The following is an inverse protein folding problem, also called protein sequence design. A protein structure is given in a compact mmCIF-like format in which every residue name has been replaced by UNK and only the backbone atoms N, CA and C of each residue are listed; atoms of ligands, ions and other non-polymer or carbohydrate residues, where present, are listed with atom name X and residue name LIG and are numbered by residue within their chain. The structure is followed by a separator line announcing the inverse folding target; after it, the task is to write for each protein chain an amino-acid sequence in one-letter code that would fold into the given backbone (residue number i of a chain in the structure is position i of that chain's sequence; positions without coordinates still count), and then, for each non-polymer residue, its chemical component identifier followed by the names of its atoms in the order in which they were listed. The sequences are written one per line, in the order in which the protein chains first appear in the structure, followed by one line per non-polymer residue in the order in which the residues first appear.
data_IF_600447283781
#
_entry.id   IF_600447283781
#
_cell.length_a   1.000
_cell.length_b   1.000
_cell.length_c   1.000
_cell.angle_alpha   90.00
_cell.angle_beta   90.00
_cell.angle_gamma   90.00
#
_symmetry.space_group_name_H-M   'P 1'
#
loop_
_entity.id
_entity.type
_entity.pdbx_description
1 polymer ?
#
# COMPACT_ATOMS: atom_id res chain seq x y z
N UNK A 1 -17.96 -10.29 -3.96
CA UNK A 1 -17.48 -9.62 -5.36
C UNK A 1 -15.86 -10.28 -5.88
N UNK A 2 -15.78 -11.09 -6.70
CA UNK A 2 -14.90 -11.19 -6.91
C UNK A 2 -13.72 -10.09 -7.37
N UNK A 3 -12.92 -9.66 -6.29
CA UNK A 3 -11.92 -8.44 -6.37
C UNK A 3 -11.05 -9.20 -7.68
N UNK A 4 -11.52 -8.51 -8.69
CA UNK A 4 -10.47 -8.50 -10.21
C UNK A 4 -9.52 -6.84 -9.61
N UNK A 5 -8.05 -7.29 -9.79
CA UNK A 5 -6.75 -6.59 -9.73
C UNK A 5 -7.28 -5.24 -10.14
N UNK A 6 -6.45 -4.16 -9.46
CA UNK A 6 -6.75 -2.73 -10.50
C UNK A 6 -5.70 -3.02 -11.71
N UNK A 7 -6.32 -2.15 -12.59
CA UNK A 7 -5.02 -2.24 -14.16
C UNK A 7 -3.88 -1.28 -13.28
N UNK A 8 -3.88 -0.47 -12.36
CA UNK A 8 -2.49 -0.23 -12.06
C UNK A 8 -2.25 -0.53 -11.05
N UNK A 9 -1.49 -0.41 -10.24
CA UNK A 9 -0.89 -0.29 -8.57
C UNK A 9 0.16 0.31 -8.35
N UNK A 10 0.09 1.18 -6.97
CA UNK A 10 1.45 2.20 -6.93
C UNK A 10 2.41 1.20 -6.15
N UNK A 11 3.89 1.60 -6.50
CA UNK A 11 5.10 0.60 -5.81
C UNK A 11 5.19 0.34 -4.42
N UNK A 12 4.48 1.19 -3.66
CA UNK A 12 3.87 0.73 -2.38
C UNK A 12 2.89 -0.80 -1.94
N UNK A 13 2.24 -0.52 -2.77
CA UNK A 13 1.19 -1.80 -2.72
C UNK A 13 2.12 -2.68 -3.86
N UNK A 14 2.72 -2.59 -4.84
CA UNK A 14 3.42 -3.66 -5.04
C UNK A 14 4.35 -4.46 -4.05
N UNK A 15 5.24 -3.36 -3.32
CA UNK A 15 6.10 -3.98 -2.21
C UNK A 15 4.93 -4.16 -0.82
N UNK A 16 4.36 -4.51 -0.61
CA UNK A 16 2.75 -5.10 0.64
C UNK A 16 2.66 -5.85 -0.11
N UNK A 17 2.33 -6.20 -1.41
CA UNK A 17 1.96 -7.43 -1.79
C UNK A 17 3.38 -8.62 -1.93
N UNK A 18 4.33 -8.03 -2.10
CA UNK A 18 5.81 -8.88 -2.44
C UNK A 18 6.09 -9.51 -0.24
N UNK A 19 6.34 -8.25 0.24
CA UNK A 19 6.71 -8.45 1.45
C UNK A 19 5.90 -9.65 2.21
N UNK A 20 4.30 -8.96 2.21
CA UNK A 20 3.09 -9.43 3.53
C UNK A 20 1.87 -10.41 2.50
N UNK A 21 2.19 -10.34 1.78
CA UNK A 21 0.65 -10.84 0.30
C UNK A 21 0.05 -9.89 0.56
N UNK A 22 -0.19 -8.82 0.71
CA UNK A 22 -1.23 -8.09 0.45
C UNK A 22 -1.98 -8.15 -0.13
N UNK A 23 -2.66 -8.57 -1.09
CA UNK A 23 -3.37 -8.55 -2.29
C UNK A 23 -3.37 -6.15 -2.33
N UNK A 24 -2.52 -5.64 -3.72
CA UNK A 24 -3.71 -4.44 -4.32
C UNK A 24 -5.06 -4.02 -4.12
N UNK A 25 -5.20 -3.24 -3.96
CA UNK A 25 -6.66 -2.59 -3.96
C UNK A 25 -6.44 -0.79 -4.84
N UNK A 26 -7.65 -0.35 -5.67
CA UNK A 26 -7.57 0.60 -5.86
C UNK A 26 -7.11 1.54 -5.06
N UNK A 27 -5.81 2.43 -6.02
CA UNK A 27 -5.17 3.34 -4.96
C UNK A 27 -5.83 4.69 -4.26
N UNK A 28 -6.81 5.21 -4.88
CA UNK A 28 -8.01 5.76 -3.80
C UNK A 28 -8.60 5.35 -2.36
N UNK A 29 -8.28 3.81 -2.62
CA UNK A 29 -8.81 3.29 -1.04
C UNK A 29 -7.30 2.93 -0.46
N UNK A 30 -5.91 2.61 -0.91
CA UNK A 30 -4.68 2.62 -0.25
C UNK A 30 -4.30 3.76 0.36
N UNK A 31 -4.76 4.80 -0.76
CA UNK A 31 -4.40 6.09 0.12
C UNK A 31 -4.50 6.54 1.28
N UNK A 32 -5.63 6.25 2.49
CA UNK A 32 -5.79 6.49 3.16
C UNK A 32 -5.76 5.54 4.52
N UNK A 33 -4.90 4.21 3.98
CA UNK A 33 -4.70 3.58 4.58
C UNK A 33 -3.34 3.47 5.76
N UNK A 34 -3.59 2.90 6.56
CA UNK A 34 -1.99 2.90 7.88
C UNK A 34 -1.39 2.03 7.05
N UNK A 35 -1.14 1.06 6.41
CA UNK A 35 -0.03 0.18 5.98
C UNK A 35 0.73 0.85 5.80
N UNK A 36 2.17 0.37 6.40
CA UNK A 36 2.93 0.45 5.89
C UNK A 36 4.16 -0.62 6.24
N UNK A 37 5.44 -0.10 5.14
CA UNK A 37 6.78 -1.12 5.30
C UNK A 37 7.50 -0.95 6.63
N UNK A 38 8.45 -1.63 7.22
CA UNK A 38 8.87 -1.53 7.92
C UNK A 38 10.57 -1.28 7.57
N UNK A 39 11.39 -0.64 7.95
CA UNK A 39 12.79 -0.28 7.58
C UNK A 39 12.96 -1.92 7.28
N UNK A 40 13.26 -2.86 8.18
CA UNK A 40 13.77 -4.21 8.12
C UNK A 40 13.16 -4.85 6.91
N UNK A 41 11.72 -4.90 7.01
CA UNK A 41 11.63 -5.28 5.38
C UNK A 41 12.20 -4.84 4.35
N UNK A 42 12.57 -3.77 4.05
CA UNK A 42 13.07 -2.85 2.75
C UNK A 42 14.64 -3.24 2.81
N UNK A 43 14.76 -3.96 4.01
CA UNK A 43 16.71 -3.66 3.99
C UNK A 43 17.07 -5.52 3.60
N UNK A 44 16.07 -6.52 3.93
CA UNK A 44 16.21 -7.89 3.77
C UNK A 44 15.62 -8.37 2.39
N UNK A 45 15.10 -7.94 1.94
CA UNK A 45 13.67 -8.70 0.93
C UNK A 45 14.41 -8.51 -0.53
N UNK A 46 14.80 -9.76 -0.95
CA UNK A 46 15.67 -10.31 -1.64
C UNK A 46 14.71 -9.74 -3.14
N UNK A 47 13.53 -10.05 -3.28
CA UNK A 47 12.11 -9.75 -4.07
C UNK A 47 12.24 -8.03 -4.18
N UNK A 48 12.40 -7.35 -3.58
CA UNK A 48 12.32 -5.68 -3.28
C UNK A 48 13.53 -4.99 -4.25
N UNK A 49 14.47 -6.18 -4.27
CA UNK A 49 15.76 -5.58 -4.83
C UNK A 49 15.48 -5.91 -5.88
N UNK A 50 14.81 -7.30 -6.23
CA UNK A 50 14.64 -7.83 -7.59
C UNK A 50 13.83 -6.69 -8.61
N UNK A 51 12.57 -6.56 -7.69
CA UNK A 51 11.51 -5.68 -8.40
C UNK A 51 12.21 -3.98 -8.55
N UNK A 52 13.50 -4.08 -8.02
CA UNK A 52 14.12 -2.37 -8.37
C UNK A 52 14.96 -2.73 -9.36
N UNK A 53 15.85 -3.86 -9.66
CA UNK A 53 16.65 -4.25 -10.58
C UNK A 53 15.51 -4.14 -11.92
N UNK A 54 14.61 -4.50 -11.63
CA UNK A 54 13.67 -5.01 -13.01
C UNK A 54 12.78 -3.14 -13.61
N UNK A 55 13.33 -2.89 -12.33
CA UNK A 55 12.67 -0.95 -12.94
C UNK A 55 13.89 -0.71 -13.07
N UNK A 56 15.34 -0.71 -12.94
CA UNK A 56 16.47 -0.33 -13.30
C UNK A 56 16.71 -0.46 -14.63
N UNK A 57 16.41 -1.63 -15.20
CA UNK A 57 16.62 -2.81 -16.16
C UNK A 57 15.48 -2.14 -17.64
N UNK A 58 14.63 -1.31 -17.25
CA UNK A 58 13.43 -0.51 -17.89
C UNK A 58 12.56 -1.67 -17.96
N UNK A 59 12.60 -2.99 -17.45
CA UNK A 59 11.48 -4.21 -17.59
C UNK A 59 10.32 -4.01 -17.69
N UNK A 60 9.90 -2.88 -16.22
CA UNK A 60 9.04 -2.61 -15.70
C UNK A 60 8.88 -1.37 -16.15
N UNK A 61 7.78 -0.90 -16.99
CA UNK A 61 7.62 0.71 -16.78
C UNK A 61 6.45 1.27 -15.96
N UNK A 62 7.27 2.54 -15.50
CA UNK A 62 6.11 3.11 -14.29
C UNK A 62 5.77 4.50 -14.58
N UNK A 63 4.82 4.97 -14.01
CA UNK A 63 4.15 6.33 -14.17
C UNK A 63 3.98 7.02 -13.04
N UNK A 64 3.92 8.13 -13.20
CA UNK A 64 4.26 9.52 -11.81
C UNK A 64 3.69 11.06 -12.22
N UNK A 65 3.08 11.11 -11.76
CA UNK A 65 3.07 12.97 -11.15
C UNK A 65 4.36 13.35 -10.47
N UNK A 66 4.80 14.50 -11.08
CA UNK A 66 5.72 15.60 -10.21
C UNK A 66 5.24 16.08 -9.21
N UNK A 67 5.45 16.65 -7.92
CA UNK A 67 5.01 17.39 -7.34
C UNK A 67 7.02 17.99 -6.58
N UNK A 68 6.57 19.23 -6.50
CA UNK A 68 7.81 20.50 -5.71
C UNK A 68 7.48 20.88 -4.30
N UNK A 69 7.99 20.45 -3.47
CA UNK A 69 8.19 21.13 -1.83
C UNK A 69 8.83 22.00 -2.06
N UNK A 70 9.04 23.25 -1.69
CA UNK A 70 9.67 24.28 -1.28
C UNK A 70 9.68 24.40 0.55
N UNK A 71 11.44 24.42 0.76
CA UNK A 71 11.53 24.27 2.27
C UNK A 71 11.90 25.40 1.84
N UNK A 72 10.83 26.57 2.40
CA UNK A 72 10.60 27.71 2.73
C UNK A 72 11.39 27.94 4.87
N UNK A 73 11.44 28.94 5.39
CA UNK A 73 12.21 29.25 6.73
C UNK A 73 11.29 28.52 7.67
N UNK A 74 9.63 27.84 7.11
CA UNK A 74 8.97 27.09 7.98
C UNK A 74 8.95 25.38 7.26
N UNK A 75 9.19 24.56 8.30
CA UNK A 75 9.26 23.19 7.78
C UNK A 75 8.17 22.45 8.23
N UNK A 76 7.42 23.25 8.20
CA UNK A 76 5.58 23.28 9.31
C UNK A 76 4.85 23.31 8.36
N UNK A 77 4.94 23.85 6.80
CA UNK A 77 3.88 24.47 6.14
C UNK A 77 4.60 24.48 4.64
N UNK A 78 4.74 23.22 4.10
CA UNK A 78 5.34 23.15 2.70
C UNK A 78 4.01 23.18 1.93
N UNK A 79 4.13 24.61 0.50
CA UNK A 79 3.41 24.75 -0.07
C UNK A 79 2.95 23.85 -1.10
N UNK A 80 2.39 23.16 -1.08
CA UNK A 80 1.94 22.41 -2.77
C UNK A 80 2.04 22.70 -3.44
N UNK A 81 2.93 22.60 -4.61
CA UNK A 81 3.20 22.56 -6.02
C UNK A 81 2.01 22.06 -6.96
N UNK A 82 1.09 22.37 -8.22
CA UNK A 82 -0.01 21.77 -8.83
C UNK A 82 1.23 20.32 -8.85
N UNK A 83 0.81 19.43 -9.16
CA UNK A 83 1.04 17.64 -9.61
C UNK A 83 0.74 18.04 -11.03
N UNK A 84 2.57 17.84 -11.79
CA UNK A 84 2.07 18.24 -13.13
C UNK A 84 2.33 16.26 -13.41
N UNK A 85 1.55 16.10 -14.53
CA UNK A 85 1.68 14.71 -15.17
C UNK A 85 0.16 13.80 -15.74
N UNK A 86 0.18 12.76 -16.18
CA UNK A 86 1.54 11.51 -15.78
C UNK A 86 2.54 11.73 -16.45
N UNK A 87 4.04 11.27 -16.26
CA UNK A 87 5.54 11.13 -16.62
C UNK A 87 5.55 9.44 -16.40
N UNK A 88 6.30 9.10 -17.47
CA UNK A 88 6.95 8.16 -17.41
C UNK A 88 8.24 8.42 -16.83
N UNK A 89 8.42 7.06 -15.67
CA UNK A 89 9.62 7.36 -14.94
C UNK A 89 10.97 6.93 -15.28
N UNK A 90 11.83 7.52 -15.73
CA UNK A 90 13.11 6.76 -16.21
C UNK A 90 13.85 5.67 -15.26
N UNK A 91 14.35 4.68 -16.27
CA UNK A 91 14.76 3.54 -15.66
C UNK A 91 15.68 4.08 -15.02
N UNK A 92 16.74 5.11 -15.64
CA UNK A 92 18.07 5.65 -14.86
C UNK A 92 17.72 6.16 -13.48
N UNK A 93 16.01 7.06 -13.00
CA UNK A 93 16.42 7.02 -12.14
C UNK A 93 16.16 5.98 -10.18
N UNK A 94 15.89 4.97 -10.95
CA UNK A 94 15.98 3.64 -9.80
C UNK A 94 16.64 3.21 -9.17
N UNK A 95 16.88 3.76 -7.82
CA UNK A 95 17.81 4.11 -6.50
C UNK A 95 17.28 3.64 -5.49
N UNK A 96 17.72 2.46 -5.01
CA UNK A 96 17.14 1.92 -3.85
C UNK A 96 17.17 3.03 -2.51
N UNK A 97 18.10 3.95 -2.29
CA UNK A 97 18.27 4.83 -1.23
C UNK A 97 17.88 6.26 -1.58
N UNK A 98 16.90 6.33 -3.01
CA UNK A 98 15.92 7.48 -3.22
C UNK A 98 14.66 6.94 -2.68
N UNK A 99 14.18 6.12 -2.47
CA UNK A 99 12.40 5.65 -2.50
C UNK A 99 12.15 5.48 -1.46
N UNK A 100 11.08 6.73 -1.42
CA UNK A 100 9.78 6.49 0.02
C UNK A 100 8.95 5.47 -0.44
N UNK A 101 8.86 4.45 -0.34
CA UNK A 101 8.41 3.19 -0.44
C UNK A 101 6.99 3.47 0.10
N UNK A 102 6.99 3.61 1.23
CA UNK A 102 5.46 4.02 1.68
C UNK A 102 4.79 5.35 1.51
N UNK A 103 5.04 6.35 0.69
CA UNK A 103 4.77 6.83 -0.18
C UNK A 103 4.75 6.97 -1.58
N UNK A 104 5.36 6.17 -1.95
CA UNK A 104 5.17 5.22 -3.25
C UNK A 104 6.08 6.72 -4.55
N UNK A 105 7.06 7.36 -3.32
CA UNK A 105 7.69 8.27 -3.89
C UNK A 105 9.39 8.05 -4.34
N UNK A 106 9.14 9.13 -5.24
CA UNK A 106 10.76 8.90 -5.54
C UNK A 106 11.51 9.93 -5.62
N UNK A 107 12.54 10.62 -5.01
CA UNK A 107 13.30 11.61 -4.94
C UNK A 107 13.73 11.74 -6.77
N UNK A 108 14.11 12.71 -6.84
CA UNK A 108 14.28 13.13 -8.04
C UNK A 108 15.72 13.99 -8.14
N UNK A 109 16.88 13.56 -8.61
CA UNK A 109 17.99 14.10 -8.85
C UNK A 109 18.26 14.85 -10.15
N UNK A 110 19.10 16.04 -10.26
CA UNK A 110 19.51 17.08 -11.32
C UNK A 110 19.84 16.39 -12.65
N UNK A 111 19.17 16.64 -13.28
CA UNK A 111 20.23 16.64 -14.74
C UNK A 111 19.61 15.42 -15.69
N UNK A 112 19.46 14.17 -14.99
CA UNK A 112 19.31 13.00 -16.19
C UNK A 112 18.03 12.42 -15.59
N UNK A 113 16.89 13.25 -14.69
CA UNK A 113 15.72 12.45 -14.06
C UNK A 113 14.38 12.92 -14.61
N UNK A 114 14.65 14.07 -14.99
CA UNK A 114 13.53 14.53 -15.53
C UNK A 114 12.93 14.91 -17.11
N UNK A 115 11.37 14.67 -17.51
CA UNK A 115 11.35 14.55 -18.70
C UNK A 115 11.21 15.94 -19.44
N UNK A 116 12.61 16.36 -20.76
CA UNK A 116 12.66 17.60 -21.44
C UNK A 116 11.28 18.18 -21.49
N UNK A 117 9.76 18.32 -21.55
CA UNK A 117 8.50 18.99 -21.37
C UNK A 117 8.62 19.84 -20.00
N UNK A 118 9.32 18.96 -18.86
CA UNK A 118 9.28 19.62 -17.49
C UNK A 118 10.13 20.95 -17.20
N UNK A 119 11.36 20.62 -18.16
CA UNK A 119 12.28 21.83 -17.96
C UNK A 119 11.65 23.40 -17.75
N UNK A 120 10.66 23.26 -18.94
CA UNK A 120 10.29 24.65 -19.41
C UNK A 120 9.06 24.68 -18.26
N UNK A 121 8.42 24.03 -18.04
CA UNK A 121 7.01 23.99 -17.01
C UNK A 121 7.56 24.65 -15.38
N UNK A 122 8.54 23.57 -15.06
CA UNK A 122 8.93 23.98 -13.79
C UNK A 122 9.72 25.48 -13.29
N UNK A 123 10.15 25.75 -14.35
CA UNK A 123 10.93 27.03 -14.79
C UNK A 123 11.73 26.90 -13.75
N UNK A 124 13.03 26.49 -13.85
CA UNK A 124 13.92 26.44 -13.17
C UNK A 124 15.03 27.16 -13.33
N UNK A 125 14.70 28.78 -12.54
CA UNK A 125 15.36 29.65 -12.69
C UNK A 125 16.42 29.41 -11.87
N UNK A 126 17.79 30.23 -11.41
CA UNK A 126 18.48 30.09 -10.89
C UNK A 126 18.32 29.54 -9.28
N UNK A 127 17.22 30.64 -8.94
CA UNK A 127 16.75 30.83 -7.55
C UNK A 127 16.40 29.59 -7.40
N UNK A 128 15.88 28.54 -8.03
CA UNK A 128 15.21 27.40 -7.32
C UNK A 128 16.14 26.36 -6.67
N UNK A 129 17.66 26.27 -6.77
CA UNK A 129 18.30 25.70 -6.34
C UNK A 129 19.16 27.03 -4.83
N UNK A 130 18.62 28.00 -5.03
CA UNK A 130 19.00 28.34 -3.74
C UNK A 130 18.68 28.16 -2.72
N UNK A 131 17.40 27.48 -2.75
CA UNK A 131 15.97 27.69 -1.79
C UNK A 131 15.67 26.14 -1.03
N UNK A 132 16.53 25.30 -1.07
CA UNK A 132 16.23 23.70 -0.82
C UNK A 132 15.40 23.16 -1.29
N UNK A 133 14.75 23.13 -2.69
CA UNK A 133 13.58 22.64 -2.73
C UNK A 133 14.12 21.62 -3.29
N UNK A 134 12.60 20.82 -3.26
CA UNK A 134 12.82 19.10 -3.43
C UNK A 134 11.84 19.03 -4.46
N UNK A 135 11.96 17.64 -5.42
CA UNK A 135 11.25 17.22 -6.13
C UNK A 135 11.14 15.97 -6.01
N UNK A 136 9.56 15.29 -6.29
CA UNK A 136 9.13 13.82 -6.13
C UNK A 136 8.82 13.41 -7.40
N UNK A 137 8.60 12.61 -7.91
CA UNK A 137 7.66 11.45 -8.46
C UNK A 137 7.02 10.98 -7.39
N UNK A 138 5.52 11.24 -7.46
CA UNK A 138 4.30 10.63 -6.85
C UNK A 138 2.76 10.67 -7.31
N UNK A 139 2.01 10.06 -7.09
CA UNK A 139 2.61 8.59 -7.17
C UNK A 139 3.23 7.63 -7.74
N UNK A 140 3.91 6.85 -7.41
CA UNK A 140 4.65 6.33 -8.78
C UNK A 140 3.94 4.74 -9.25
N UNK A 141 3.01 4.67 -10.13
CA UNK A 141 2.74 3.42 -10.72
C UNK A 141 2.71 2.67 -11.97
N UNK A 142 2.67 1.27 -11.05
CA UNK A 142 3.03 -0.05 -12.58
C UNK A 142 1.43 -0.37 -12.86
N UNK A 143 1.77 -1.06 -14.26
CA UNK A 143 0.85 -1.71 -14.77
C UNK A 143 0.88 -2.77 -14.05
N UNK A 144 -0.79 -3.58 -13.53
CA UNK A 144 -0.35 -4.88 -13.05
C UNK A 144 -0.20 -6.02 -13.91
N UNK A 145 -0.69 -5.87 -15.28
CA UNK A 145 -0.38 -7.28 -15.93
C UNK A 145 1.78 -7.32 -16.32
N UNK A 146 1.97 -6.31 -15.99
CA UNK A 146 3.86 -6.17 -16.21
C UNK A 146 4.15 -6.76 -14.80
N UNK A 147 3.93 -6.47 -13.93
CA UNK A 147 4.15 -6.74 -12.52
C UNK A 147 3.82 -8.30 -12.17
N UNK A 148 2.68 -8.86 -12.71
CA UNK A 148 2.58 -10.23 -12.76
C UNK A 148 3.11 -11.17 -13.84
N UNK A 149 3.59 -10.60 -14.50
CA UNK A 149 4.57 -11.19 -15.72
C UNK A 149 5.91 -11.10 -15.40
N UNK A 150 6.01 -10.31 -14.45
CA UNK A 150 7.57 -10.18 -14.35
C UNK A 150 7.67 -10.89 -12.70
N UNK A 151 6.71 -10.89 -12.06
CA UNK A 151 6.63 -11.41 -10.86
C UNK A 151 5.76 -12.70 -10.71
N UNK A 152 5.97 -13.72 -11.41
CA UNK A 152 4.86 -14.93 -11.65
C UNK A 152 4.43 -15.36 -10.04
N UNK A 153 4.87 -15.12 -9.14
CA UNK A 153 4.73 -15.46 -7.92
C UNK A 153 4.06 -14.61 -7.04
N UNK A 154 3.35 -13.90 -7.70
CA UNK A 154 2.87 -13.38 -7.30
C UNK A 154 1.09 -13.53 -7.61
N UNK A 155 0.45 -14.37 -8.61
CA UNK A 155 -0.75 -14.77 -8.97
C UNK A 155 -0.45 -16.24 -8.57
N UNK A 156 0.18 -16.88 -7.84
CA UNK A 156 -0.07 -17.75 -6.82
C UNK A 156 -0.82 -17.74 -5.73
N UNK A 157 -2.09 -17.91 -5.50
CA UNK A 157 -2.69 -17.90 -4.11
C UNK A 157 -1.32 -18.07 -3.14
N UNK A 158 -1.22 -16.82 -2.63
CA UNK A 158 -0.30 -16.55 -1.04
C UNK A 158 -0.59 -17.55 -0.43
N UNK A 159 -0.23 -19.26 -0.54
CA UNK A 159 0.09 -20.04 0.38
C UNK A 159 1.17 -18.99 1.07
N UNK A 160 0.43 -18.87 2.21
CA UNK A 160 0.84 -17.57 3.58
C UNK A 160 2.66 -17.67 3.38
N UNK A 161 2.75 -16.16 3.20
CA UNK A 161 4.24 -15.85 3.61
C UNK A 161 4.47 -16.80 4.88
N UNK A 162 5.89 -17.44 4.53
CA UNK A 162 6.26 -18.22 5.74
C UNK A 162 6.56 -17.78 6.81
N UNK A 163 5.52 -17.40 7.87
CA UNK A 163 5.32 -17.40 9.11
C UNK A 163 6.88 -18.02 9.78
N UNK A 164 7.64 -17.93 10.18
CA UNK A 164 8.50 -19.15 10.59
C UNK A 164 7.48 -20.08 11.55
N UNK A 165 8.07 -21.26 11.16
CA UNK A 165 6.97 -22.14 12.13
C UNK A 165 7.32 -22.40 13.45
N UNK A 166 6.35 -21.15 13.96
CA UNK A 166 6.57 -21.67 15.74
C UNK A 166 5.72 -22.90 15.83
N UNK A 167 6.01 -24.18 15.80
CA UNK A 167 5.77 -25.35 15.87
C UNK A 167 4.67 -25.58 17.07
N UNK A 168 3.26 -25.23 16.74
CA UNK A 168 1.95 -24.68 17.14
C UNK A 168 1.25 -25.44 16.26
N UNK A 169 0.09 -26.20 16.97
CA UNK A 169 -1.54 -27.08 16.01
C UNK A 169 -1.88 -26.12 15.36
N UNK A 170 -2.06 -26.50 14.11
CA UNK A 170 -2.62 -25.63 13.08
C UNK A 170 -3.98 -24.79 13.48
N UNK A 171 -4.01 -23.45 13.66
CA UNK A 171 -4.98 -22.52 14.00
C UNK A 171 -6.06 -23.06 13.44
N UNK A 172 -7.15 -23.54 14.70
CA UNK A 172 -8.96 -24.31 13.95
C UNK A 172 -9.68 -23.07 13.66
N UNK A 173 -8.98 -21.79 13.25
CA UNK A 173 -9.88 -20.32 12.75
C UNK A 173 -9.39 -19.78 12.11
N UNK A 174 -9.63 -18.94 11.08
CA UNK A 174 -8.76 -18.04 10.21
C UNK A 174 -8.52 -16.96 10.80
N UNK A 175 -8.75 -16.37 11.94
CA UNK A 175 -9.50 -15.24 12.63
C UNK A 175 -8.92 -14.17 11.82
N UNK A 176 -7.51 -13.61 10.27
CA UNK A 176 -7.58 -12.52 9.95
C UNK A 176 -8.91 -12.42 9.34
N UNK A 177 -9.52 -13.51 8.37
CA UNK A 177 -10.49 -13.30 7.61
C UNK A 177 -11.46 -13.09 8.09
N UNK A 178 -12.06 -13.58 9.18
CA UNK A 178 -13.01 -12.91 10.16
C UNK A 178 -13.14 -11.39 10.35
N UNK A 179 -12.19 -10.74 10.36
CA UNK A 179 -11.53 -9.42 11.00
C UNK A 179 -11.99 -8.78 9.98
N UNK A 180 -11.95 -9.04 8.37
CA UNK A 180 -11.95 -8.42 7.56
C UNK A 180 -13.85 -8.53 6.93
N UNK A 181 -13.88 -9.85 7.00
CA UNK A 181 -15.47 -9.27 7.05
C UNK A 181 -16.13 -8.82 7.97
N UNK A 182 -15.80 -8.89 9.19
CA UNK A 182 -16.35 -7.78 10.06
C UNK A 182 -15.90 -6.46 9.66
N UNK A 183 -15.31 -5.89 8.84
CA UNK A 183 -14.89 -4.48 8.49
C UNK A 183 -15.85 -4.60 7.44
N UNK A 184 -15.71 -5.08 6.66
CA UNK A 184 -16.90 -4.99 5.81
C UNK A 184 -18.30 -4.97 5.82
N UNK A 185 -18.32 -5.65 6.96
CA UNK A 185 -19.82 -5.56 7.05
C UNK A 185 -20.24 -4.17 8.04
N UNK A 186 -19.44 -3.63 8.08
CA UNK A 186 -19.88 -2.65 9.07
C UNK A 186 -19.52 -1.34 8.23
N UNK A 187 -18.58 -1.93 7.43
CA UNK A 187 -18.81 -0.48 5.98
C UNK A 187 -19.94 -0.16 5.01
N UNK A 188 -20.85 -1.80 5.24
CA UNK A 188 -22.10 -2.21 4.22
C UNK A 188 -23.19 -1.65 4.82
N UNK A 189 -23.35 -1.94 6.51
CA UNK A 189 -24.42 -1.73 7.06
C UNK A 189 -24.83 -0.25 8.21
N UNK A 190 -23.28 0.16 7.83
CA UNK A 190 -22.76 1.52 9.22
C UNK A 190 -22.12 0.52 10.27
N UNK A 191 -22.69 1.54 11.30
CA UNK A 191 -21.56 0.61 12.77
C UNK A 191 -22.88 0.21 13.32
N UNK A 192 -23.06 -1.34 13.86
CA UNK A 192 -23.85 -1.74 14.67
C UNK A 192 -24.25 -0.88 15.96
N UNK A 193 -25.96 -1.03 16.17
CA UNK A 193 -26.07 -0.29 17.27
C UNK A 193 -26.06 -0.70 18.43
N UNK A 194 -25.93 -2.21 18.61
CA UNK A 194 -25.79 -3.00 19.15
C UNK A 194 -25.03 -4.36 19.14
N UNK A 195 -24.11 -4.74 20.08
CA UNK A 195 -22.85 -5.42 20.00
C UNK A 195 -23.62 -7.13 19.46
N UNK A 196 -24.85 -7.33 19.80
CA UNK A 196 -25.64 -8.48 19.41
C UNK A 196 -26.12 -8.37 18.06
N UNK A 197 -26.10 -7.30 17.89
CA UNK A 197 -26.58 -7.67 15.98
C UNK A 197 -25.05 -7.83 15.14
N UNK A 198 -24.09 -7.59 15.21
CA UNK A 198 -22.77 -7.69 14.90
C UNK A 198 -22.84 -9.75 14.97
N UNK A 199 -22.76 -10.08 16.60
CA UNK A 199 -22.54 -11.05 16.96
C UNK A 199 -23.43 -12.17 15.86
N UNK A 200 -24.56 -11.65 15.53
CA UNK A 200 -25.58 -12.36 14.90
C UNK A 200 -25.45 -12.50 13.15
N UNK A 201 -24.62 -11.01 12.59
CA UNK A 201 -24.11 -11.20 11.68
C UNK A 201 -22.83 -12.31 11.17
N UNK A 202 -22.01 -12.07 12.15
CA UNK A 202 -20.41 -12.81 12.15
C UNK A 202 -20.87 -14.17 12.48
N UNK A 203 -21.88 -14.64 13.30
CA UNK A 203 -22.28 -15.87 13.61
C UNK A 203 -22.73 -16.72 12.69
N UNK A 204 -23.47 -15.93 11.61
CA UNK A 204 -24.00 -16.28 10.16
C UNK A 204 -22.97 -16.46 9.33
N UNK A 205 -22.09 -15.69 9.12
CA UNK A 205 -20.53 -15.47 8.37
C UNK A 205 -19.65 -17.18 8.76
N UNK A 206 -19.81 -17.16 9.97
CA UNK A 206 -18.41 -17.95 10.16
C UNK A 206 -19.28 -19.33 10.01
N UNK A 207 -20.49 -19.62 10.04
CA UNK A 207 -21.07 -21.00 9.95
C UNK A 207 -21.31 -21.07 8.30
N UNK A 208 -21.07 -20.13 7.79
CA UNK A 208 -21.18 -20.21 6.19
C UNK A 208 -19.33 -20.55 5.20
N UNK A 209 -18.33 -20.07 6.42
CA UNK A 209 -17.35 -19.98 6.00
C UNK A 209 -16.53 -20.79 6.59
N UNK A 210 -16.96 -21.70 7.56
CA UNK A 210 -16.08 -22.45 8.54
C UNK A 210 -16.87 -24.00 9.03
N UNK A 211 -16.59 -24.96 8.71
CA UNK A 211 -17.09 -26.26 9.14
C UNK A 211 -17.00 -26.10 10.61
N UNK A 212 -16.46 -25.47 11.43
CA UNK A 212 -16.90 -25.59 12.83
C UNK A 212 -17.37 -24.44 13.48
N UNK A 213 -18.19 -24.12 13.74
CA UNK A 213 -18.56 -22.69 14.70
C UNK A 213 -17.61 -22.47 15.87
N UNK A 214 -17.12 -21.31 16.04
CA UNK A 214 -16.38 -20.96 17.36
C UNK A 214 -17.44 -20.57 18.32
N UNK A 215 -16.95 -21.40 19.62
CA UNK A 215 -18.00 -21.36 20.83
C UNK A 215 -18.43 -19.83 20.84
N UNK A 216 -19.61 -19.69 21.42
CA UNK A 216 -20.50 -18.40 21.33
C UNK A 216 -19.63 -17.05 22.45
N UNK A 217 -19.30 -17.77 23.09
CA UNK A 217 -18.22 -16.41 24.55
C UNK A 217 -17.07 -16.79 23.84
N UNK A 218 -16.49 -16.73 22.79
CA UNK A 218 -14.99 -16.67 21.94
C UNK A 218 -15.12 -16.00 20.62
N UNK A 219 -16.37 -15.69 20.22
CA UNK A 219 -17.17 -14.69 19.65
C UNK A 219 -17.67 -13.96 19.84
N UNK A 220 -18.20 -13.91 20.84
CA UNK A 220 -18.63 -12.45 21.35
C UNK A 220 -17.32 -12.16 22.26
N UNK A 221 -16.89 -12.44 22.57
CA UNK A 221 -14.84 -12.20 23.12
C UNK A 221 -14.24 -11.14 21.48
N UNK A 222 -14.16 -11.78 21.00
CA UNK A 222 -13.60 -10.93 19.71
C UNK A 222 -14.06 -10.30 19.06
N UNK A 223 -15.42 -10.20 18.70
CA UNK A 223 -16.49 -9.07 18.25
C UNK A 223 -16.17 -7.55 19.15
N UNK A 224 -16.49 -7.62 20.71
CA UNK A 224 -16.19 -6.69 21.45
C UNK A 224 -14.93 -6.40 21.63
N UNK A 225 -13.99 -7.02 21.48
CA UNK A 225 -12.68 -6.23 20.92
C UNK A 225 -12.78 -5.73 20.50
N UNK A 226 -12.89 -5.75 18.99
CA UNK A 226 -13.06 -5.06 17.57
C UNK A 226 -13.35 -4.29 17.63
N UNK A 227 -14.94 -4.26 18.05
CA UNK A 227 -15.62 -2.54 18.00
C UNK A 227 -15.04 -1.76 18.88
N UNK A 228 -14.66 -2.08 20.15
CA UNK A 228 -13.86 -1.19 21.35
C UNK A 228 -12.73 -0.54 20.31
N UNK A 229 -11.84 -1.29 19.78
CA UNK A 229 -10.74 -0.75 18.94
C UNK A 229 -11.06 0.10 17.37
N UNK A 230 -12.26 -0.28 16.84
CA UNK A 230 -13.15 0.24 15.77
C UNK A 230 -13.49 1.90 16.81
N UNK A 231 -14.06 1.74 17.32
CA UNK A 231 -14.95 2.93 18.10
C UNK A 231 -13.43 3.65 18.47
N UNK A 232 -12.64 3.31 18.99
CA UNK A 232 -11.52 4.06 19.40
C UNK A 232 -10.87 4.48 18.25
N UNK A 233 -10.55 3.88 17.26
CA UNK A 233 -10.07 4.63 15.83
C UNK A 233 -11.24 5.59 15.13
N UNK A 234 -11.84 5.52 14.87
CA UNK A 234 -13.41 6.23 14.10
C UNK A 234 -13.90 7.67 15.04
N UNK A 235 -13.79 7.44 16.56
CA UNK A 235 -14.48 7.90 17.46
C UNK A 235 -13.63 9.24 18.05
N UNK A 236 -12.59 9.44 16.96
CA UNK A 236 -11.48 10.87 17.43
C UNK A 236 -11.28 11.45 16.08
#
# INVERSE_FOLDING_TARGET
MSSELPDQISLAQVALWITRGIRPVPERLFAGTKARLDENELGSSENLRRLLALLADGELTATARISVVYEGEDPLAPTPVAQIGPFEVPASTWFTGEIRWNASALEIREGFDLPPELFHTLNFSGDFLAWGNRAFFQPVMLATEEVLSALPALNSPVSGAAVRPNVGRPAKYDWPDFYAAAAAWIYESGIPKTQADMVKAMAQWCQNNWDTEPGDTELKGRIRRFLDRFKKEVGN
#
